data_IF_673237362897
#
_entry.id   IF_673237362897
#
_cell.length_a   1.000
_cell.length_b   1.000
_cell.length_c   1.000
_cell.angle_alpha   90.00
_cell.angle_beta   90.00
_cell.angle_gamma   90.00
#
_symmetry.space_group_name_H-M   'P 1'
#
loop_
_entity.id
_entity.type
_entity.pdbx_description
1 polymer ?
#
# COMPACT_ATOMS: atom_id res chain seq x y z
N UNK A 1 -8.44 0.63 10.36
CA UNK A 1 -7.31 1.25 9.91
C UNK A 1 -7.09 2.45 10.59
N UNK A 2 -8.20 3.22 10.77
CA UNK A 2 -7.87 4.30 11.56
C UNK A 2 -9.53 4.36 12.45
N UNK A 3 -9.86 5.08 13.21
CA UNK A 3 -11.34 5.42 13.67
C UNK A 3 -11.85 6.26 12.92
N UNK A 4 -13.27 5.45 12.84
CA UNK A 4 -14.20 5.63 11.59
C UNK A 4 -13.93 5.86 10.01
N UNK A 5 -13.01 4.70 9.67
CA UNK A 5 -12.82 4.21 8.60
C UNK A 5 -14.14 3.63 8.02
N UNK A 6 -14.49 3.51 6.57
CA UNK A 6 -15.72 3.03 6.20
C UNK A 6 -15.41 1.17 6.31
N UNK A 7 -16.69 0.64 6.81
CA UNK A 7 -16.39 -0.50 6.64
C UNK A 7 -16.25 -1.66 5.72
N UNK A 8 -15.12 -2.47 6.03
CA UNK A 8 -14.24 -3.59 4.97
C UNK A 8 -15.89 -4.20 3.87
N UNK A 9 -16.05 -3.94 2.65
CA UNK A 9 -17.02 -4.99 2.10
C UNK A 9 -16.24 -5.37 0.68
N UNK A 10 -16.85 -6.59 0.62
CA UNK A 10 -16.45 -7.71 -0.51
C UNK A 10 -17.52 -7.69 -1.57
N UNK A 11 -17.23 -7.38 -3.23
CA UNK A 11 -18.36 -7.32 -4.41
C UNK A 11 -19.13 -8.79 -3.93
N UNK A 12 -18.48 -10.00 -3.94
CA UNK A 12 -19.53 -11.21 -3.12
C UNK A 12 -20.77 -11.17 -2.24
N UNK A 13 -20.56 -9.55 -1.48
CA UNK A 13 -21.48 -9.48 -0.89
C UNK A 13 -22.69 -9.66 -1.20
N UNK A 14 -22.78 -8.68 -2.68
CA UNK A 14 -23.76 -8.26 -3.19
C UNK A 14 -24.35 -9.22 -4.37
N UNK A 15 -22.83 -9.66 -5.58
CA UNK A 15 -22.74 -10.65 -6.15
C UNK A 15 -21.78 -11.54 -6.50
N UNK A 16 -22.08 -12.74 -6.76
CA UNK A 16 -21.35 -13.90 -6.99
C UNK A 16 -20.16 -14.05 -8.35
N UNK A 17 -20.80 -13.10 -9.19
CA UNK A 17 -20.44 -12.61 -10.77
C UNK A 17 -18.77 -12.23 -10.44
N UNK A 18 -18.04 -11.20 -9.72
CA UNK A 18 -16.71 -10.86 -10.21
C UNK A 18 -15.85 -11.53 -9.37
N UNK A 19 -14.82 -11.60 -9.80
CA UNK A 19 -13.80 -11.86 -9.35
C UNK A 19 -13.49 -11.78 -8.20
N UNK A 20 -12.89 -12.05 -7.19
CA UNK A 20 -11.71 -11.58 -6.05
C UNK A 20 -10.90 -11.98 -5.94
N UNK A 21 -9.88 -11.11 -5.64
CA UNK A 21 -8.65 -11.37 -5.67
C UNK A 21 -7.94 -10.69 -4.29
N UNK A 22 -7.26 -12.37 -3.85
CA UNK A 22 -6.86 -11.55 -2.36
C UNK A 22 -5.60 -12.17 -2.05
N UNK A 23 -4.54 -11.47 -0.93
CA UNK A 23 -3.21 -12.32 -0.91
C UNK A 23 -3.07 -12.01 0.80
N UNK A 24 -1.83 -13.02 1.02
CA UNK A 24 -0.89 -12.90 2.10
C UNK A 24 -0.22 -11.82 2.47
N UNK A 25 0.24 -11.57 1.42
CA UNK A 25 1.18 -10.05 1.62
C UNK A 25 1.58 -9.05 2.37
N UNK A 26 -0.02 -8.69 2.51
CA UNK A 26 0.14 -7.59 2.73
C UNK A 26 -0.09 -7.48 4.19
N UNK A 27 -1.63 -7.73 4.18
CA UNK A 27 -1.95 -7.83 5.90
C UNK A 27 -1.22 -9.21 7.05
N UNK A 28 -1.14 -10.03 6.52
CA UNK A 28 -0.31 -10.90 7.27
C UNK A 28 0.96 -10.83 7.05
N UNK A 29 1.39 -9.97 6.32
CA UNK A 29 3.32 -9.45 6.08
C UNK A 29 3.90 -10.65 5.36
N UNK A 30 3.43 -11.22 4.52
CA UNK A 30 3.96 -12.40 3.97
C UNK A 30 4.13 -12.44 2.67
N UNK A 31 5.26 -10.88 2.56
CA UNK A 31 4.98 -10.30 0.82
C UNK A 31 6.05 -11.22 -0.04
N UNK A 32 7.35 -12.01 0.33
CA UNK A 32 7.65 -12.74 -0.06
C UNK A 32 7.55 -14.59 -0.30
N UNK A 33 6.53 -14.64 0.61
CA UNK A 33 6.03 -16.38 0.58
C UNK A 33 5.08 -16.89 -1.08
N UNK A 34 4.83 -15.56 -1.50
CA UNK A 34 4.27 -15.81 -2.77
C UNK A 34 3.08 -16.57 -2.77
N UNK A 35 2.03 -16.17 -2.07
CA UNK A 35 0.86 -16.80 -1.73
C UNK A 35 -0.64 -15.61 -1.51
N UNK A 36 -1.41 -16.18 -2.11
CA UNK A 36 -3.03 -15.53 -2.58
C UNK A 36 -4.15 -16.49 -3.25
N UNK A 37 -4.70 -15.88 -2.96
CA UNK A 37 -6.04 -16.91 -3.29
C UNK A 37 -7.31 -15.84 -4.11
N UNK A 38 -7.77 -16.56 -4.78
CA UNK A 38 -9.25 -16.42 -5.93
C UNK A 38 -10.79 -17.00 -5.30
N UNK A 39 -11.75 -15.79 -5.39
CA UNK A 39 -13.31 -16.33 -5.32
C UNK A 39 -13.58 -16.32 -6.17
N UNK A 40 -13.90 -17.47 -7.22
CA UNK A 40 -14.23 -17.33 -8.75
C UNK A 40 -15.38 -17.94 -8.83
N UNK A 41 -16.35 -17.06 -9.94
CA UNK A 41 -17.88 -17.57 -10.19
C UNK A 41 -17.80 -18.87 -11.04
N UNK A 42 -18.72 -19.44 -10.38
CA UNK A 42 -18.78 -20.94 -11.10
C UNK A 42 -18.71 -21.48 -12.37
N UNK A 43 -18.90 -20.29 -13.27
CA UNK A 43 -18.93 -20.79 -14.60
C UNK A 43 -17.38 -20.05 -15.14
N UNK A 44 -16.33 -20.04 -14.67
CA UNK A 44 -15.15 -19.70 -15.00
C UNK A 44 -14.35 -20.90 -13.85
N UNK A 45 -14.54 -21.66 -12.67
CA UNK A 45 -13.95 -22.57 -12.05
C UNK A 45 -12.92 -23.84 -13.13
N UNK A 46 -13.55 -24.29 -13.77
CA UNK A 46 -12.68 -25.11 -15.20
C UNK A 46 -11.91 -24.16 -15.99
N UNK A 47 -12.13 -23.04 -16.53
CA UNK A 47 -10.87 -22.75 -16.93
C UNK A 47 -9.76 -21.95 -15.78
N UNK A 48 -10.05 -21.69 -14.85
CA UNK A 48 -9.01 -21.13 -13.68
C UNK A 48 -8.29 -22.66 -13.22
N UNK A 49 -8.72 -23.89 -13.25
CA UNK A 49 -8.72 -24.92 -13.11
C UNK A 49 -7.48 -25.47 -13.83
N UNK A 50 -7.89 -25.50 -14.95
CA UNK A 50 -7.13 -26.00 -16.41
C UNK A 50 -5.52 -24.87 -15.93
N UNK A 51 -5.68 -23.49 -16.16
CA UNK A 51 -4.81 -22.75 -16.63
C UNK A 51 -3.63 -22.55 -15.11
N UNK A 52 -4.16 -22.90 -14.14
CA UNK A 52 -3.74 -23.24 -12.89
C UNK A 52 -2.66 -24.14 -13.00
N UNK A 53 -3.19 -25.81 -13.46
CA UNK A 53 -2.38 -26.68 -13.61
C UNK A 53 -1.63 -26.92 -14.50
N UNK A 54 -1.65 -26.42 -15.80
CA UNK A 54 -0.71 -26.07 -16.95
C UNK A 54 0.52 -25.21 -16.41
N UNK A 55 0.35 -24.10 -16.04
CA UNK A 55 1.08 -22.28 -15.50
C UNK A 55 1.90 -22.84 -14.44
N UNK A 56 1.14 -23.25 -13.28
CA UNK A 56 1.67 -23.37 -12.39
C UNK A 56 1.98 -24.66 -11.41
N UNK A 57 1.07 -25.78 -11.95
CA UNK A 57 0.76 -27.00 -11.46
C UNK A 57 -0.03 -26.96 -9.95
N UNK A 58 1.05 -25.98 -8.84
CA UNK A 58 0.10 -25.67 -7.67
C UNK A 58 1.23 -24.12 -7.21
N UNK A 59 -0.04 -23.76 -5.73
CA UNK A 59 1.04 -22.64 -5.19
C UNK A 59 2.23 -23.20 -4.31
N UNK A 60 3.16 -22.49 -3.72
CA UNK A 60 4.68 -22.86 -3.20
C UNK A 60 4.05 -23.38 -1.38
N UNK A 61 3.91 -24.62 -2.17
CA UNK A 61 3.18 -25.39 -0.63
C UNK A 61 3.89 -25.35 0.85
N UNK A 62 5.34 -24.76 1.06
CA UNK A 62 5.66 -24.68 1.92
C UNK A 62 4.50 -23.48 3.03
N UNK A 63 4.88 -22.50 1.91
CA UNK A 63 3.90 -20.67 2.45
C UNK A 63 2.42 -21.54 2.03
N UNK A 64 1.60 -22.58 1.51
CA UNK A 64 0.39 -22.90 1.58
C UNK A 64 0.08 -23.86 3.26
N UNK A 65 1.31 -24.63 3.37
CA UNK A 65 0.88 -25.27 5.00
C UNK A 65 1.33 -23.90 6.18
N UNK A 66 2.27 -22.84 5.41
CA UNK A 66 2.37 -21.97 7.09
C UNK A 66 1.31 -20.96 7.33
N UNK A 67 0.23 -20.66 6.22
CA UNK A 67 -0.68 -19.84 5.74
C UNK A 67 -1.85 -20.06 5.91
N UNK A 68 -1.94 -21.95 6.61
CA UNK A 68 -2.99 -22.31 7.71
C UNK A 68 -2.55 -21.37 8.99
N UNK A 69 -1.62 -21.43 9.74
CA UNK A 69 -1.52 -21.13 10.56
C UNK A 69 -1.77 -19.32 11.32
N UNK A 70 -2.11 -18.90 9.92
CA UNK A 70 -2.25 -17.46 9.33
C UNK A 70 -3.64 -16.92 9.88
N UNK A 71 -4.52 -17.74 10.46
CA UNK A 71 -5.71 -17.48 10.91
C UNK A 71 -6.46 -18.09 12.66
N UNK A 72 -4.91 -18.11 13.32
CA UNK A 72 -5.05 -18.15 14.51
C UNK A 72 -5.55 -17.15 15.33
N UNK A 73 -6.04 -16.99 16.53
CA UNK A 73 -5.97 -15.58 16.98
C UNK A 73 -4.32 -14.84 17.28
N UNK A 74 -3.37 -15.39 17.58
CA UNK A 74 -1.97 -15.03 17.85
C UNK A 74 -1.56 -14.13 16.62
N UNK A 75 -1.88 -14.96 15.34
CA UNK A 75 -1.03 -14.37 13.91
C UNK A 75 -2.10 -12.91 14.16
N UNK A 76 -3.79 -13.09 14.11
CA UNK A 76 -4.23 -11.95 13.99
C UNK A 76 -4.24 -11.22 14.80
N UNK A 77 -3.90 -10.87 15.76
CA UNK A 77 -3.54 -10.66 16.81
C UNK A 77 -1.84 -9.50 16.62
N UNK A 78 -1.20 -10.17 15.31
CA UNK A 78 -0.22 -9.90 15.50
C UNK A 78 0.36 -8.59 13.84
N UNK A 79 -0.94 -9.05 13.50
CA UNK A 79 -1.76 -8.47 11.84
C UNK A 79 -1.84 -7.27 12.46
N UNK A 80 -3.06 -6.89 13.27
CA UNK A 80 -3.53 -6.02 13.80
C UNK A 80 -2.87 -5.18 14.62
N UNK A 81 -1.73 -5.71 15.52
CA UNK A 81 -0.67 -4.70 15.62
C UNK A 81 0.17 -4.05 14.84
N UNK A 82 0.54 -4.88 13.57
CA UNK A 82 1.08 -3.61 12.49
C UNK A 82 -0.19 -2.94 12.16
N UNK A 83 -1.69 -2.83 11.76
CA UNK A 83 -2.11 -2.38 11.48
C UNK A 83 -2.25 -0.90 12.72
N UNK A 84 -2.27 -1.19 13.78
CA UNK A 84 -2.22 -0.03 14.64
C UNK A 84 -0.86 0.51 14.86
N UNK A 85 0.58 0.33 14.32
CA UNK A 85 1.47 0.75 13.91
C UNK A 85 1.13 1.83 12.84
N UNK A 86 0.35 1.33 11.88
CA UNK A 86 0.25 1.93 10.73
C UNK A 86 -1.05 3.51 10.93
N UNK A 87 -1.21 3.18 11.49
CA UNK A 87 -2.38 3.82 12.05
C UNK A 87 -1.72 5.48 12.62
N UNK A 88 -0.51 5.03 13.66
CA UNK A 88 0.32 6.22 14.02
C UNK A 88 0.81 6.77 13.20
N UNK A 89 1.68 6.22 11.84
CA UNK A 89 2.18 6.81 11.12
C UNK A 89 1.77 7.03 10.64
N UNK A 90 0.13 6.96 9.87
CA UNK A 90 -0.49 7.38 9.10
C UNK A 90 -1.15 9.18 9.62
N UNK A 91 -1.28 9.09 10.83
CA UNK A 91 -1.52 10.36 11.34
C UNK A 91 -0.44 11.55 11.38
N UNK A 92 1.16 10.80 11.73
CA UNK A 92 2.05 11.71 11.56
C UNK A 92 2.50 12.24 10.38
N UNK A 93 1.90 10.90 9.67
CA UNK A 93 2.64 11.70 7.96
C UNK A 93 1.46 12.69 7.47
N UNK A 94 0.16 12.32 7.61
CA UNK A 94 -1.15 13.62 7.23
C UNK A 94 -0.95 14.59 7.52
N UNK A 95 -0.54 14.81 9.33
CA UNK A 95 -0.38 16.53 9.74
C UNK A 95 1.03 16.74 9.53
N UNK A 96 1.80 16.15 9.10
CA UNK A 96 3.43 16.53 9.01
C UNK A 96 3.19 17.56 7.28
N UNK A 97 2.50 16.22 6.88
CA UNK A 97 2.64 16.72 4.72
C UNK A 97 1.91 18.21 4.68
N UNK A 98 0.73 18.65 5.42
CA UNK A 98 0.06 19.50 5.55
C UNK A 98 0.69 20.59 6.08
N UNK A 99 1.34 20.74 7.55
CA UNK A 99 2.64 21.55 7.64
C UNK A 99 3.53 21.90 6.94
N UNK A 100 4.31 21.16 5.92
CA UNK A 100 5.32 21.08 5.23
C UNK A 100 4.37 21.82 3.59
N UNK A 101 3.45 22.14 3.64
CA UNK A 101 2.63 22.77 2.76
C UNK A 101 2.06 21.65 1.86
N UNK A 102 1.59 20.04 1.74
CA UNK A 102 1.17 19.44 0.68
C UNK A 102 0.14 18.83 2.04
N UNK A 103 -0.64 19.62 1.10
CA UNK A 103 -2.48 19.50 1.31
C UNK A 103 -3.51 18.81 0.85
N UNK A 104 -2.98 18.59 -0.54
CA UNK A 104 -3.87 18.14 -1.78
C UNK A 104 -3.57 16.61 -1.72
N UNK A 105 -4.47 15.99 -1.18
CA UNK A 105 -3.98 14.35 -0.67
C UNK A 105 -5.60 13.33 -1.04
N UNK A 106 -4.77 12.35 -1.33
CA UNK A 106 -6.01 11.22 -2.04
C UNK A 106 -6.45 10.95 -0.65
N UNK A 107 -7.85 10.89 -0.23
CA UNK A 107 -8.45 9.87 1.03
C UNK A 107 -7.56 8.86 1.29
N UNK A 108 -6.95 9.02 2.52
CA UNK A 108 -6.50 7.42 2.82
C UNK A 108 -7.07 6.66 3.53
N UNK A 109 -8.05 5.94 2.92
CA UNK A 109 -8.79 4.80 3.91
C UNK A 109 -8.35 3.41 3.81
N UNK A 110 -7.65 3.34 3.70
CA UNK A 110 -6.78 1.57 3.49
C UNK A 110 -5.43 1.71 3.27
N UNK A 111 -4.61 0.31 2.86
CA UNK A 111 -3.76 0.58 2.57
C UNK A 111 -2.48 0.86 3.79
N UNK A 112 -1.53 1.51 3.06
CA UNK A 112 -0.24 2.01 4.10
C UNK A 112 0.17 3.21 2.48
N UNK A 113 0.01 3.92 1.90
CA UNK A 113 -0.06 4.88 1.04
C UNK A 113 -0.35 6.28 1.33
N UNK A 114 0.41 7.33 1.20
CA UNK A 114 -0.28 9.01 0.62
C UNK A 114 0.20 8.77 -0.82
N UNK A 115 -1.05 9.45 -1.41
CA UNK A 115 -0.99 9.96 -2.94
C UNK A 115 -1.02 11.45 -2.57
N UNK A 116 0.08 11.83 -3.02
CA UNK A 116 0.25 13.33 -2.84
C UNK A 116 0.43 14.36 -3.99
N UNK A 117 -0.68 15.27 -4.17
CA UNK A 117 -0.54 16.12 -5.52
C UNK A 117 0.49 17.13 -5.22
N UNK A 118 1.69 17.40 -5.55
CA UNK A 118 2.46 18.43 -5.67
C UNK A 118 3.61 19.17 -7.06
N UNK A 119 2.29 19.55 -7.83
CA UNK A 119 2.25 20.07 -8.64
C UNK A 119 2.30 21.43 -8.30
N UNK A 120 2.60 22.09 -6.93
CA UNK A 120 2.98 23.32 -6.73
C UNK A 120 4.39 23.76 -6.92
N UNK A 121 5.19 22.77 -6.13
CA UNK A 121 6.47 22.25 -5.66
C UNK A 121 7.37 21.66 -7.27
N UNK A 122 6.68 20.99 -8.15
CA UNK A 122 7.27 20.59 -9.46
C UNK A 122 6.80 20.58 -10.72
N UNK A 123 6.64 20.68 -11.85
CA UNK A 123 6.34 20.19 -13.15
C UNK A 123 6.64 18.53 -13.32
N UNK A 124 7.36 17.90 -12.85
CA UNK A 124 8.26 16.56 -12.74
C UNK A 124 8.15 15.88 -12.00
N UNK A 125 7.04 14.84 -11.26
CA UNK A 125 7.65 14.08 -10.13
C UNK A 125 8.83 13.19 -10.00
N UNK A 126 9.28 13.12 -11.39
CA UNK A 126 10.62 11.82 -11.22
C UNK A 126 11.40 12.46 -10.83
N UNK A 127 11.80 13.62 -11.57
CA UNK A 127 12.92 14.46 -11.21
C UNK A 127 13.03 15.22 -9.31
N UNK A 128 11.56 15.78 -9.82
CA UNK A 128 11.21 15.97 -7.68
C UNK A 128 11.91 14.62 -6.69
N UNK A 129 11.36 13.47 -7.35
CA UNK A 129 11.74 12.00 -5.97
C UNK A 129 13.22 11.99 -6.70
N UNK A 130 14.11 11.97 -7.39
CA UNK A 130 15.03 11.90 -7.27
C UNK A 130 16.00 12.65 -6.50
N UNK A 131 15.50 13.79 -7.16
CA UNK A 131 16.32 15.46 -6.04
C UNK A 131 16.14 15.09 -4.74
N UNK A 132 15.37 14.84 -4.48
CA UNK A 132 14.75 14.43 -3.04
C UNK A 132 15.67 13.56 -2.14
N UNK A 133 15.93 12.19 -3.06
CA UNK A 133 16.57 11.03 -2.85
C UNK A 133 18.02 11.34 -2.89
N UNK A 134 18.63 12.39 -3.79
CA UNK A 134 20.28 12.64 -3.86
C UNK A 134 20.88 13.66 -2.78
N UNK A 135 19.44 14.82 -2.24
CA UNK A 135 19.74 15.72 -1.31
C UNK A 135 19.78 15.31 0.07
N UNK A 136 18.98 14.44 0.25
CA UNK A 136 18.21 14.12 1.89
C UNK A 136 18.35 12.62 2.16
N UNK A 137 18.52 12.17 1.06
CA UNK A 137 18.28 10.46 1.29
C UNK A 137 16.77 9.83 1.41
N UNK A 138 15.92 10.55 1.14
CA UNK A 138 14.51 10.45 1.48
C UNK A 138 14.21 9.44 0.56
N UNK A 139 13.60 8.64 0.23
CA UNK A 139 13.29 7.76 -0.67
C UNK A 139 11.45 7.78 -0.90
N UNK A 140 10.79 8.31 -1.67
CA UNK A 140 9.79 8.52 -2.34
C UNK A 140 9.58 7.92 -3.49
N UNK A 141 8.15 7.48 -4.03
CA UNK A 141 7.81 7.05 -5.49
C UNK A 141 7.37 7.93 -6.63
N UNK A 142 7.20 8.29 -7.65
CA UNK A 142 6.75 9.11 -8.49
C UNK A 142 5.52 8.85 -8.64
N UNK A 143 4.71 9.61 -9.46
CA UNK A 143 3.42 9.64 -9.00
C UNK A 143 3.37 8.53 -11.17
N UNK A 144 4.61 8.46 -12.18
CA UNK A 144 4.60 8.29 -13.10
C UNK A 144 4.61 6.81 -13.34
N UNK A 145 4.71 6.31 -12.38
CA UNK A 145 4.31 4.88 -12.21
C UNK A 145 3.34 3.98 -12.13
N UNK A 146 2.18 4.98 -11.57
CA UNK A 146 0.91 4.74 -11.60
C UNK A 146 0.23 5.53 -12.44
N UNK A 147 -0.03 6.54 -13.26
CA UNK A 147 -0.80 7.44 -14.12
C UNK A 147 0.46 8.13 -15.07
N UNK A 148 0.63 7.43 -16.62
CA UNK A 148 1.62 8.27 -17.34
C UNK A 148 0.94 9.11 -18.03
N UNK A 149 0.13 10.09 -17.76
CA UNK A 149 -1.00 10.87 -18.22
C UNK A 149 -0.69 11.76 -17.07
N UNK A 150 -0.71 12.02 -16.04
CA UNK A 150 -0.93 13.10 -15.24
C UNK A 150 -0.37 12.96 -14.13
N UNK A 151 0.83 11.30 -13.65
CA UNK A 151 1.27 10.83 -12.72
C UNK A 151 2.82 11.89 -12.54
N UNK A 152 2.61 13.05 -12.99
CA UNK A 152 4.45 14.18 -13.17
C UNK A 152 3.37 14.94 -11.91
N UNK A 153 2.47 14.76 -11.63
CA UNK A 153 1.99 15.68 -10.92
C UNK A 153 2.00 15.61 -9.46
N UNK A 154 2.10 14.28 -9.03
CA UNK A 154 1.70 13.25 -8.10
C UNK A 154 2.86 12.59 -7.54
N UNK A 155 2.90 12.22 -5.61
CA UNK A 155 4.06 11.27 -5.30
C UNK A 155 3.31 10.29 -4.59
N UNK A 156 4.03 9.24 -4.34
CA UNK A 156 3.52 7.50 -3.16
C UNK A 156 4.27 7.95 -2.25
N UNK A 157 4.13 8.32 -0.90
CA UNK A 157 4.34 8.04 0.07
C UNK A 157 4.18 6.44 0.85
N UNK A 158 5.30 5.91 1.39
CA UNK A 158 4.83 4.62 2.09
C UNK A 158 5.06 5.07 3.59
N UNK A 159 4.02 4.60 4.14
CA UNK A 159 4.27 4.33 5.95
C UNK A 159 4.68 3.33 6.64
N UNK A 160 4.55 1.89 5.80
CA UNK A 160 4.53 1.20 6.75
C UNK A 160 5.94 0.50 7.49
N UNK A 161 6.65 1.59 7.36
CA UNK A 161 8.26 1.33 7.77
C UNK A 161 7.94 1.84 9.57
N UNK A 162 9.34 1.95 10.04
CA UNK A 162 8.82 2.77 11.89
C UNK A 162 8.66 3.83 11.34
N UNK A 163 8.13 4.37 12.41
CA UNK A 163 7.72 5.70 12.90
C UNK A 163 8.39 6.88 12.82
N UNK A 164 9.89 6.55 13.49
CA UNK A 164 11.35 7.59 13.35
C UNK A 164 11.47 7.53 12.25
N UNK A 165 11.28 6.86 11.38
CA UNK A 165 11.63 7.28 10.10
C UNK A 165 10.31 8.27 9.17
N UNK A 166 9.61 7.90 9.79
CA UNK A 166 7.98 9.14 9.28
C UNK A 166 8.62 10.68 10.09
N UNK A 167 8.56 10.27 11.03
CA UNK A 167 9.49 11.89 11.23
C UNK A 167 10.37 12.72 11.26
N UNK A 168 11.60 11.63 10.80
CA UNK A 168 12.82 11.86 10.36
C UNK A 168 12.21 12.50 8.78
N UNK A 169 11.90 11.39 8.00
CA UNK A 169 11.68 12.18 6.84
C UNK A 169 10.82 13.50 6.78
N UNK A 170 9.56 13.89 7.11
CA UNK A 170 9.04 14.70 7.60
C UNK A 170 10.10 15.88 7.95
N UNK A 171 10.92 15.88 8.76
CA UNK A 171 11.76 16.79 9.14
C UNK A 171 12.66 17.34 8.38
N UNK A 172 13.37 16.08 7.41
CA UNK A 172 14.26 16.17 6.01
C UNK A 172 13.52 17.31 4.85
N UNK A 173 12.80 16.57 4.42
CA UNK A 173 11.90 16.97 3.48
C UNK A 173 10.86 18.66 4.18
N UNK A 174 10.65 19.03 5.08
CA UNK A 174 10.22 20.21 5.47
C UNK A 174 11.31 21.39 5.51
N UNK A 175 12.49 21.10 5.68
CA UNK A 175 13.91 21.77 5.90
C UNK A 175 14.32 22.19 4.32
N UNK A 176 13.93 20.65 3.42
CA UNK A 176 14.62 21.03 1.73
C UNK A 176 13.64 21.63 0.82
N UNK A 177 12.21 21.28 0.89
CA UNK A 177 11.10 21.82 -0.04
C UNK A 177 10.92 23.53 0.01
N UNK A 178 11.09 24.13 0.91
CA UNK A 178 11.01 25.97 0.79
C UNK A 178 12.44 26.19 -0.18
N UNK A 179 13.23 25.47 -0.14
CA UNK A 179 14.63 25.98 -1.53
C UNK A 179 14.36 25.62 -2.77
N UNK A 180 13.50 24.64 -2.90
CA UNK A 180 13.05 24.28 -4.38
C UNK A 180 12.38 25.39 -5.55
#
# INVERSE_FOLDING_TARGET
VYQGAPQTSCAWQTSRNAVVVNSFSKYYAMTGWRLGWLLVPTVLRRAVDCLTGNFTICPPVLSQIAAVSAFTPEATAEADGNLASYAINRSLLLDGLRRIGIDRLAPTDGAFYVYADVSDFTSDSLAFCSKLLADTGVAIAPGIDFDTARGGSFVRISFAGPSGDIEEALRRIGSWLPSQ
#
